data_IF_138687761387
#
_entry.id   IF_138687761387
#
_cell.length_a   1.000
_cell.length_b   1.000
_cell.length_c   1.000
_cell.angle_alpha   90.00
_cell.angle_beta   90.00
_cell.angle_gamma   90.00
#
_symmetry.space_group_name_H-M   'P 1'
#
loop_
_entity.id
_entity.type
_entity.pdbx_description
1 polymer ?
#
# COMPACT_ATOMS: atom_id res chain seq x y z
N UNK A 1 -17.69 3.15 -9.02
CA UNK A 1 -17.25 3.83 -7.80
C UNK A 1 -16.12 4.16 -7.60
N UNK A 2 -15.52 5.42 -7.58
CA UNK A 2 -14.19 5.75 -7.33
C UNK A 2 -13.82 5.82 -6.14
N UNK A 3 -12.57 5.38 -5.69
CA UNK A 3 -12.12 5.00 -4.30
C UNK A 3 -10.23 5.91 -4.27
N UNK A 4 -10.03 6.37 -3.20
CA UNK A 4 -8.56 7.21 -2.84
C UNK A 4 -7.86 6.10 -1.89
N UNK A 5 -6.75 5.57 -1.92
CA UNK A 5 -6.44 4.22 -1.19
C UNK A 5 -5.04 4.82 -0.74
N UNK A 6 -4.87 5.48 0.59
CA UNK A 6 -3.48 5.94 1.29
C UNK A 6 -2.85 4.39 1.60
N UNK A 7 -1.78 4.15 1.17
CA UNK A 7 -1.37 2.87 1.60
C UNK A 7 -0.06 3.17 2.26
N UNK A 8 0.51 2.74 3.25
CA UNK A 8 2.21 2.87 3.93
C UNK A 8 2.12 1.01 4.31
N UNK A 9 3.78 0.93 4.43
CA UNK A 9 4.16 -0.36 5.05
C UNK A 9 5.51 0.03 5.30
N UNK A 10 5.90 -0.74 6.41
CA UNK A 10 7.34 -0.30 6.89
C UNK A 10 7.91 -1.32 7.82
N UNK A 11 9.50 -1.60 8.19
CA UNK A 11 9.48 -2.37 9.29
C UNK A 11 10.28 -1.41 10.18
N UNK A 12 10.88 -2.16 11.64
CA UNK A 12 11.81 -1.02 12.49
C UNK A 12 13.23 -2.01 12.07
N UNK A 13 13.56 -2.14 11.56
CA UNK A 13 14.92 -2.39 11.21
C UNK A 13 14.52 -2.77 9.68
N UNK A 14 15.97 -3.32 8.71
CA UNK A 14 15.72 -3.53 7.12
C UNK A 14 16.65 -4.89 7.20
N UNK A 15 16.08 -5.71 7.11
CA UNK A 15 14.78 -6.47 8.03
C UNK A 15 14.26 -6.31 9.20
N UNK A 16 13.10 -6.28 9.14
CA UNK A 16 12.26 -6.29 10.84
C UNK A 16 11.57 -6.05 11.20
N UNK A 17 10.81 -6.19 12.37
CA UNK A 17 9.04 -6.60 12.49
C UNK A 17 8.72 -5.82 11.78
N UNK A 18 7.83 -5.60 11.21
CA UNK A 18 7.10 -5.02 9.81
C UNK A 18 5.10 -4.92 9.95
N UNK A 19 4.58 -3.85 8.97
CA UNK A 19 3.08 -3.59 9.26
C UNK A 19 3.16 -3.21 8.41
N UNK A 20 1.86 -3.36 7.72
CA UNK A 20 1.14 -2.28 6.53
C UNK A 20 0.18 -2.21 7.00
N UNK A 21 -0.34 -0.92 6.39
CA UNK A 21 -1.53 -0.28 6.83
C UNK A 21 -2.25 0.52 5.59
N UNK A 22 -3.67 0.70 5.47
CA UNK A 22 -4.20 0.96 4.18
C UNK A 22 -5.55 2.22 4.83
N UNK A 23 -5.79 3.15 4.27
CA UNK A 23 -7.15 3.64 4.32
C UNK A 23 -7.49 3.89 2.83
N UNK A 24 -9.00 3.82 2.86
CA UNK A 24 -9.80 3.87 1.71
C UNK A 24 -10.99 4.87 1.98
N UNK A 25 -10.97 5.50 1.09
CA UNK A 25 -11.95 6.75 1.24
C UNK A 25 -12.38 7.29 0.27
N UNK A 26 -13.42 8.21 -0.23
CA UNK A 26 -13.66 8.67 -0.79
C UNK A 26 -13.14 9.53 -2.08
N UNK A 27 -12.88 10.13 -3.02
CA UNK A 27 -12.58 11.10 -3.67
C UNK A 27 -13.15 12.63 -2.76
N UNK A 28 -13.56 13.14 -2.11
CA UNK A 28 -14.28 13.58 -1.46
C UNK A 28 -13.43 14.05 0.60
N UNK A 29 -12.51 12.72 0.52
CA UNK A 29 -11.94 12.15 1.69
C UNK A 29 -12.47 11.92 2.55
N UNK A 30 -13.73 11.08 2.83
CA UNK A 30 -14.74 10.32 3.77
C UNK A 30 -13.98 9.50 3.58
N UNK A 31 -13.45 8.91 4.90
CA UNK A 31 -12.58 7.46 5.31
C UNK A 31 -14.31 6.19 5.31
N UNK A 32 -13.91 5.11 4.33
CA UNK A 32 -14.75 4.28 3.93
C UNK A 32 -14.31 2.75 4.59
N UNK A 33 -13.13 2.66 4.88
CA UNK A 33 -12.22 1.72 5.73
C UNK A 33 -10.68 1.67 6.07
N UNK A 34 -10.56 1.37 7.38
CA UNK A 34 -9.18 1.43 7.89
C UNK A 34 -8.52 -0.32 7.86
N UNK A 35 -7.41 -0.56 7.57
CA UNK A 35 -6.93 -2.11 8.07
C UNK A 35 -5.28 -1.14 8.16
N UNK A 36 -4.85 -2.87 8.96
CA UNK A 36 -3.70 -3.03 9.31
C UNK A 36 -3.03 -4.24 9.59
N UNK A 37 -2.18 -4.63 9.00
CA UNK A 37 -1.65 -5.79 9.06
C UNK A 37 -0.06 -6.22 10.03
N UNK A 38 0.09 -6.92 10.80
CA UNK A 38 1.64 -7.34 10.81
C UNK A 38 1.82 -8.02 10.22
N UNK A 39 3.02 -7.79 9.38
CA UNK A 39 4.00 -9.18 8.53
C UNK A 39 4.84 -9.96 8.85
N UNK A 40 5.60 -9.91 10.65
CA UNK A 40 6.33 -10.52 10.86
C UNK A 40 7.88 -9.84 9.96
N UNK A 41 8.66 -10.39 10.05
CA UNK A 41 10.04 -9.57 9.66
C UNK A 41 9.94 -9.99 8.07
N UNK A 42 10.19 -8.64 7.81
CA UNK A 42 10.89 -8.26 6.37
C UNK A 42 10.70 -6.84 6.16
N UNK A 43 11.70 -6.92 4.90
CA UNK A 43 12.57 -5.29 4.48
C UNK A 43 10.86 -4.51 4.58
N UNK A 44 11.41 -3.21 4.50
CA UNK A 44 10.85 -2.03 4.18
C UNK A 44 9.97 -2.04 3.10
N UNK A 45 10.63 -2.37 1.68
CA UNK A 45 10.03 -2.53 0.17
C UNK A 45 8.96 -3.72 0.15
N UNK A 46 9.45 -5.05 1.09
CA UNK A 46 8.11 -5.97 1.06
C UNK A 46 7.22 -5.35 1.59
N UNK A 47 7.82 -4.64 2.92
CA UNK A 47 6.47 -4.37 3.69
C UNK A 47 5.25 -3.22 2.45
N UNK A 48 5.57 -2.30 1.96
CA UNK A 48 5.28 -1.38 1.10
C UNK A 48 4.40 -2.14 0.19
N UNK A 49 5.03 -2.94 -0.63
CA UNK A 49 4.08 -4.21 -1.79
C UNK A 49 3.20 -4.47 -1.19
N UNK A 50 2.87 -4.98 0.34
CA UNK A 50 2.35 -5.89 0.74
C UNK A 50 1.07 -4.74 1.36
N UNK A 51 1.35 -2.92 1.49
CA UNK A 51 0.48 -2.40 1.72
C UNK A 51 -0.66 -2.30 0.56
N UNK A 52 0.61 -1.87 0.13
CA UNK A 52 -0.37 -1.42 -1.55
C UNK A 52 -1.19 -2.80 -1.73
N UNK A 53 -0.80 -3.91 -1.87
CA UNK A 53 -1.45 -5.23 -1.95
C UNK A 53 -3.05 -5.31 -0.84
N UNK A 54 -2.89 -4.92 0.51
CA UNK A 54 -3.78 -4.49 1.07
C UNK A 54 -4.95 -3.86 1.05
N UNK A 55 -4.49 -2.48 0.31
CA UNK A 55 -5.45 -1.51 -0.19
C UNK A 55 -5.91 -2.09 -0.93
N UNK A 56 -6.02 -2.36 -2.01
CA UNK A 56 -6.57 -2.95 -3.49
C UNK A 56 -7.28 -3.45 -3.31
N UNK A 57 -6.80 -4.80 -1.61
CA UNK A 57 -7.84 -6.11 -1.86
C UNK A 57 -9.39 -5.43 -1.07
N UNK A 58 -9.29 -4.29 0.09
CA UNK A 58 -10.25 -3.84 0.64
C UNK A 58 -11.23 -2.63 -0.40
N UNK A 59 -10.38 -2.22 -1.15
CA UNK A 59 -10.95 -1.42 -2.55
C UNK A 59 -12.17 -2.44 -2.63
N UNK A 60 -11.51 -3.11 -3.33
CA UNK A 60 -12.42 -4.31 -4.25
C UNK A 60 -13.42 -4.65 -3.47
N UNK A 61 -13.11 -5.22 -2.26
CA UNK A 61 -14.26 -5.40 -1.34
C UNK A 61 -15.31 -4.52 -1.33
N UNK A 62 -14.93 -3.30 -0.98
CA UNK A 62 -16.26 -2.26 -1.32
C UNK A 62 -16.95 -1.90 -2.34
N UNK A 63 -15.70 -2.89 -3.42
CA UNK A 63 -16.79 -2.80 -5.04
C UNK A 63 -16.59 -1.54 -5.61
N UNK A 64 -15.23 -0.85 -5.62
CA UNK A 64 -14.31 -0.10 -6.50
C UNK A 64 -14.48 -0.32 -7.51
N UNK A 65 -14.45 0.11 -8.61
CA UNK A 65 -14.50 0.09 -9.49
C UNK A 65 -13.06 0.87 -10.31
N UNK A 66 -13.05 2.00 -9.61
CA UNK A 66 -11.75 2.84 -9.88
C UNK A 66 -10.98 3.43 -8.81
N UNK A 67 -9.89 3.24 -9.09
CA UNK A 67 -8.71 3.14 -7.81
C UNK A 67 -7.29 4.37 -8.24
N UNK A 68 -7.64 4.71 -7.23
CA UNK A 68 -6.16 6.12 -7.12
C UNK A 68 -5.54 5.83 -5.89
N UNK A 69 -4.20 5.10 -5.86
CA UNK A 69 -3.30 4.83 -5.04
C UNK A 69 -2.31 5.84 -4.71
N UNK A 70 -2.37 6.26 -3.17
CA UNK A 70 -1.14 7.50 -3.04
C UNK A 70 -0.13 6.35 -1.61
N UNK A 71 0.45 6.70 -2.32
CA UNK A 71 2.11 6.26 -1.09
C UNK A 71 2.91 7.33 -0.99
N UNK A 72 4.11 6.95 -0.19
CA UNK A 72 5.52 7.69 -0.25
C UNK A 72 6.34 7.39 -0.78
N UNK A 73 6.72 6.16 -0.86
CA UNK A 73 7.37 5.29 -1.80
C UNK A 73 7.92 5.65 -3.18
N UNK A 74 8.36 6.48 -3.55
CA UNK A 74 8.52 6.25 -4.98
C UNK A 74 9.07 5.58 -5.92
N UNK A 75 9.74 4.41 -5.49
CA UNK A 75 10.57 3.56 -5.75
C UNK A 75 9.01 2.69 -6.71
N UNK A 76 8.41 2.39 -4.92
CA UNK A 76 7.10 1.45 -5.47
C UNK A 76 6.34 1.92 -6.27
N UNK A 77 6.06 3.44 -6.52
CA UNK A 77 5.41 4.07 -7.72
C UNK A 77 5.99 3.67 -8.98
N UNK A 78 6.92 4.11 -9.05
CA UNK A 78 7.82 3.78 -10.31
C UNK A 78 7.59 2.51 -10.72
N UNK A 79 7.84 1.69 -9.67
CA UNK A 79 8.08 -0.08 -10.28
C UNK A 79 6.73 -0.22 -10.98
N UNK A 80 5.56 0.17 -10.48
CA UNK A 80 4.48 -0.26 -10.47
C UNK A 80 3.99 0.51 -12.14
N UNK A 81 3.91 1.37 -12.07
CA UNK A 81 4.06 2.99 -13.37
C UNK A 81 4.62 2.35 -14.66
N UNK A 82 5.60 0.86 -14.01
CA UNK A 82 6.68 0.23 -15.38
C UNK A 82 8.45 1.75 -15.53
N UNK A 83 8.02 2.15 -14.63
CA UNK A 83 9.40 3.00 -15.18
C UNK A 83 10.80 2.77 -14.66
N UNK A 84 10.72 1.87 -13.57
CA UNK A 84 11.71 0.96 -13.02
C UNK A 84 11.59 -0.53 -12.69
N UNK A 85 12.57 -1.03 -13.43
CA UNK A 85 12.64 -2.30 -13.24
C UNK A 85 12.62 -3.20 -11.69
N UNK A 86 11.33 -4.07 -11.03
CA UNK A 86 12.11 -4.50 -10.12
C UNK A 86 12.88 -6.42 -10.29
N UNK A 87 14.38 -5.69 -9.44
CA UNK A 87 15.71 -6.55 -9.46
C UNK A 87 15.31 -7.39 -8.27
N UNK A 88 14.62 -7.29 -7.19
CA UNK A 88 14.88 -8.28 -5.75
C UNK A 88 14.03 -9.41 -6.31
N UNK A 89 14.10 -10.92 -6.24
CA UNK A 89 13.45 -11.37 -5.89
C UNK A 89 12.38 -11.79 -5.15
N UNK A 90 12.15 -11.21 -3.92
CA UNK A 90 11.09 -11.08 -3.00
C UNK A 90 10.75 -10.30 -3.27
N UNK A 91 10.55 -9.17 -4.21
CA UNK A 91 9.53 -8.29 -4.65
C UNK A 91 8.90 -8.30 -6.10
N UNK A 92 9.42 -9.33 -7.04
CA UNK A 92 9.49 -9.62 -7.73
C UNK A 92 7.93 -10.25 -7.89
N UNK A 93 7.36 -11.02 -7.50
CA UNK A 93 5.72 -11.84 -7.39
C UNK A 93 4.83 -11.28 -6.77
N UNK A 94 5.28 -9.86 -5.30
CA UNK A 94 4.38 -9.11 -4.97
C UNK A 94 4.12 -7.99 -5.60
N UNK A 95 5.27 -7.49 -6.78
CA UNK A 95 4.93 -6.73 -7.81
C UNK A 95 3.86 -7.08 -9.08
N UNK A 96 4.00 -8.41 -9.62
CA UNK A 96 3.47 -9.13 -10.35
C UNK A 96 1.88 -9.41 -9.80
N UNK A 97 1.99 -9.78 -8.79
CA UNK A 97 0.27 -9.67 -7.95
C UNK A 97 -0.36 -8.42 -7.94
N UNK A 98 0.81 -6.94 -7.73
CA UNK A 98 -0.39 -5.90 -7.91
C UNK A 98 -0.86 -5.60 -8.82
N UNK A 99 0.28 -5.78 -9.88
CA UNK A 99 0.01 -5.37 -11.37
C UNK A 99 -1.52 -6.33 -12.06
N UNK A 100 -1.72 -7.71 -11.49
CA UNK A 100 -2.47 -8.58 -11.50
C UNK A 100 -4.12 -7.58 -11.15
N UNK A 101 -4.05 -7.20 -9.93
CA UNK A 101 -4.99 -6.95 -8.79
C UNK A 101 -5.42 -5.50 -9.80
N UNK A 102 -4.20 -4.72 -9.64
CA UNK A 102 -4.52 -3.63 -10.34
C UNK A 102 -5.42 -3.72 -12.00
N UNK A 103 -5.33 -4.53 -12.64
CA UNK A 103 -5.46 -5.19 -13.64
C UNK A 103 -7.34 -5.43 -14.03
N UNK A 104 -7.48 -5.60 -12.75
CA UNK A 104 -9.32 -6.23 -12.34
C UNK A 104 -9.85 -4.99 -12.37
N UNK A 105 -9.57 -3.93 -11.96
CA UNK A 105 -10.01 -2.24 -12.13
C UNK A 105 -10.42 -1.68 -13.29
N UNK A 106 -11.37 -1.08 -13.61
CA UNK A 106 -11.60 -0.31 -14.85
C UNK A 106 -10.46 1.09 -15.02
N UNK A 107 -10.15 1.92 -14.29
CA UNK A 107 -9.33 2.68 -14.05
C UNK A 107 -8.39 2.15 -12.62
N UNK A 108 -7.07 2.91 -12.90
CA UNK A 108 -6.03 2.56 -11.63
C UNK A 108 -5.24 4.11 -12.32
N UNK A 109 -4.46 4.97 -10.90
CA UNK A 109 -3.60 5.38 -10.63
C UNK A 109 -2.58 5.24 -9.83
N UNK A 110 -1.33 5.10 -9.68
CA UNK A 110 -0.47 5.15 -8.43
C UNK A 110 0.55 6.40 -8.48
N UNK A 111 0.27 7.08 -7.74
CA UNK A 111 1.48 8.86 -7.45
C UNK A 111 1.61 8.62 -5.82
N UNK A 112 2.94 9.10 -5.87
CA UNK A 112 3.66 9.64 -4.73
C UNK A 112 3.13 10.58 -3.87
N UNK A 113 3.67 10.97 -2.69
CA UNK A 113 3.13 12.57 -2.10
C UNK A 113 4.37 12.29 -1.03
N UNK A 114 4.51 13.48 -0.23
CA UNK A 114 5.50 13.41 0.82
C UNK A 114 4.69 12.98 1.65
N UNK A 115 6.01 12.28 2.93
CA UNK A 115 5.56 11.47 3.90
C UNK A 115 4.11 12.08 4.97
N UNK A 116 4.15 13.46 4.75
CA UNK A 116 3.34 13.96 5.99
C UNK A 116 2.32 13.96 5.03
N UNK A 117 2.27 13.61 4.00
CA UNK A 117 0.85 14.01 3.79
C UNK A 117 0.31 12.09 3.33
N UNK A 118 0.74 11.30 4.51
CA UNK A 118 0.36 10.03 3.88
C UNK A 118 0.73 9.67 5.44
N UNK A 119 0.57 10.61 6.54
CA UNK A 119 -0.01 10.45 8.19
C UNK A 119 -0.90 9.21 8.73
N UNK A 120 -1.96 9.50 7.94
CA UNK A 120 -2.51 8.65 8.45
C UNK A 120 -2.74 6.91 8.57
N UNK A 121 -1.76 6.66 7.40
CA UNK A 121 -1.57 5.31 7.06
C UNK A 121 -0.15 4.83 7.99
N UNK A 122 0.69 6.17 7.94
CA UNK A 122 1.83 5.44 8.90
C UNK A 122 1.52 5.20 9.91
N UNK A 123 -0.01 5.94 10.64
CA UNK A 123 -0.48 6.10 12.49
C UNK A 123 -0.78 4.25 12.11
N UNK A 124 -1.48 3.78 11.27
CA UNK A 124 -2.20 2.71 11.16
C UNK A 124 -1.06 1.41 11.24
N UNK A 125 0.37 1.94 10.82
CA UNK A 125 1.43 1.09 11.04
C UNK A 125 2.06 0.75 11.85
N UNK A 126 2.35 2.02 12.48
CA UNK A 126 2.63 2.28 14.02
C UNK A 126 2.45 1.64 15.14
N UNK A 127 0.89 1.89 14.76
CA UNK A 127 -0.17 1.08 15.96
C UNK A 127 -0.25 0.23 15.89
N UNK A 128 0.06 -0.78 14.91
CA UNK A 128 0.49 -2.49 14.81
C UNK A 128 1.54 -3.29 14.87
N UNK A 129 2.61 -2.03 14.78
CA UNK A 129 3.72 -2.38 15.25
C UNK A 129 3.90 -2.31 16.80
N UNK A 130 3.12 -0.97 17.14
CA UNK A 130 3.07 -1.13 18.69
C UNK A 130 2.13 -2.22 19.32
N UNK A 131 1.29 -2.58 18.94
CA UNK A 131 0.20 -3.68 19.72
C UNK A 131 1.09 -5.11 20.01
N UNK A 132 2.31 -5.65 18.36
CA UNK A 132 2.70 -6.63 18.06
C UNK A 132 3.83 -6.88 19.25
N UNK A 133 4.23 -5.51 20.23
CA UNK A 133 5.22 -6.20 20.97
C UNK A 133 4.68 -7.25 22.48
#
# INVERSE_FOLDING_TARGET
MKVVVHVDGGSRGNPGPAAAGAVVSTPEGEVLDESAETLGVCTNNVAEYRALLLGLARAKELGATEVEVVNDSELIAKQVNGQYKVKHADMKPLHAGALQVLSGFDRWKVRTVPRAQNSHADALVNQALDAAK
#
